data_IF_936337522267
#
_entry.id   IF_936337522267
#
_cell.length_a   1.000
_cell.length_b   1.000
_cell.length_c   1.000
_cell.angle_alpha   90.00
_cell.angle_beta   90.00
_cell.angle_gamma   90.00
#
_symmetry.space_group_name_H-M   'P 1'
#
loop_
_entity.id
_entity.type
_entity.pdbx_description
1 polymer ?
2 non-polymer ?
3 water ?
#
# COMPACT_ATOMS: atom_id res chain seq x y z
N UNK A 5 35.90 15.56 10.36
CA UNK A 5 35.05 15.79 9.20
C UNK A 5 33.62 16.09 9.61
N UNK A 6 33.20 15.51 10.74
CA UNK A 6 31.88 15.77 11.29
C UNK A 6 31.74 17.24 11.66
N UNK A 7 30.88 17.97 10.95
CA UNK A 7 30.62 19.37 11.25
C UNK A 7 29.35 19.48 12.07
N UNK A 8 29.41 20.20 13.18
CA UNK A 8 28.29 20.34 14.10
C UNK A 8 27.52 21.61 13.81
N UNK A 9 26.19 21.50 13.82
CA UNK A 9 25.31 22.64 13.56
C UNK A 9 24.06 22.43 14.43
N UNK A 10 23.97 23.19 15.52
CA UNK A 10 22.86 23.02 16.42
C UNK A 10 22.87 21.65 17.07
N UNK A 11 21.68 21.03 17.11
CA UNK A 11 21.53 19.70 17.68
C UNK A 11 21.84 18.59 16.68
N UNK A 12 22.43 18.92 15.53
CA UNK A 12 22.67 17.95 14.47
C UNK A 12 24.16 17.92 14.11
N UNK A 13 24.53 16.89 13.37
CA UNK A 13 25.88 16.72 12.85
C UNK A 13 25.78 16.55 11.34
N UNK A 14 26.73 17.17 10.62
CA UNK A 14 26.75 17.11 9.17
C UNK A 14 28.12 16.64 8.70
N UNK A 15 28.12 15.75 7.72
CA UNK A 15 29.34 15.23 7.13
C UNK A 15 29.21 15.19 5.62
N UNK A 16 30.26 15.63 4.93
CA UNK A 16 30.29 15.60 3.47
C UNK A 16 30.77 14.23 3.02
N UNK A 17 29.88 13.48 2.37
CA UNK A 17 30.23 12.15 1.87
C UNK A 17 30.88 12.19 0.50
N UNK A 18 30.63 13.24 -0.28
CA UNK A 18 31.14 13.39 -1.63
C UNK A 18 30.84 14.81 -2.11
N UNK A 19 31.43 15.26 -3.21
CA UNK A 19 30.97 16.53 -3.81
C UNK A 19 29.49 16.43 -4.17
N UNK A 20 28.72 17.40 -3.68
CA UNK A 20 27.27 17.55 -3.87
C UNK A 20 26.46 16.58 -3.03
N UNK A 21 27.07 15.86 -2.09
CA UNK A 21 26.35 14.93 -1.22
C UNK A 21 26.80 15.14 0.22
N UNK A 22 25.85 15.37 1.11
CA UNK A 22 26.11 15.51 2.53
C UNK A 22 25.19 14.59 3.32
N UNK A 23 25.62 14.24 4.52
CA UNK A 23 24.85 13.39 5.43
C UNK A 23 24.49 14.19 6.67
N UNK A 24 23.19 14.24 6.98
CA UNK A 24 22.71 14.92 8.17
C UNK A 24 22.29 13.90 9.22
N UNK A 25 22.67 14.18 10.47
CA UNK A 25 22.43 13.25 11.58
C UNK A 25 21.67 13.96 12.68
N UNK A 26 20.53 13.40 13.08
CA UNK A 26 19.75 13.90 14.19
C UNK A 26 19.72 12.86 15.30
N UNK A 27 19.57 13.32 16.54
CA UNK A 27 19.62 12.46 17.71
C UNK A 27 18.31 12.54 18.47
N UNK A 28 17.95 11.44 19.12
CA UNK A 28 16.72 11.35 19.88
C UNK A 28 16.92 10.36 21.01
N UNK A 29 16.37 10.68 22.19
CA UNK A 29 16.52 9.85 23.37
C UNK A 29 15.34 8.88 23.46
N UNK A 30 15.51 7.71 22.88
CA UNK A 30 14.52 6.64 23.07
C UNK A 30 14.61 6.14 24.50
N UNK A 31 13.48 6.00 25.22
CA UNK A 31 13.56 5.69 26.66
C UNK A 31 14.36 4.44 26.98
N UNK A 32 14.08 3.32 26.30
CA UNK A 32 14.78 2.09 26.58
C UNK A 32 15.90 1.79 25.62
N UNK A 33 16.46 2.83 25.00
CA UNK A 33 17.52 2.62 24.01
C UNK A 33 18.59 3.70 24.01
N UNK A 34 18.62 4.59 25.00
CA UNK A 34 19.66 5.60 25.06
C UNK A 34 19.48 6.74 24.06
N UNK A 35 20.59 7.26 23.54
CA UNK A 35 20.58 8.35 22.57
C UNK A 35 20.85 7.76 21.19
N UNK A 36 19.78 7.54 20.43
CA UNK A 36 19.86 6.89 19.12
C UNK A 36 19.94 7.96 18.05
N UNK A 37 20.87 7.79 17.11
CA UNK A 37 21.04 8.71 15.99
C UNK A 37 20.36 8.18 14.74
N UNK A 38 20.13 9.09 13.79
CA UNK A 38 19.50 8.75 12.52
C UNK A 38 20.09 9.63 11.44
N UNK A 39 20.36 9.04 10.27
CA UNK A 39 21.05 9.72 9.19
C UNK A 39 20.13 9.91 7.99
N UNK A 40 20.36 11.00 7.27
CA UNK A 40 19.74 11.26 5.99
C UNK A 40 20.76 11.82 5.02
N UNK A 41 20.33 12.21 3.82
CA UNK A 41 21.26 12.73 2.82
C UNK A 41 20.76 14.05 2.26
N UNK A 42 21.70 14.89 1.85
CA UNK A 42 21.43 16.15 1.17
C UNK A 42 22.23 16.15 -0.12
N UNK A 43 21.54 16.29 -1.25
CA UNK A 43 22.15 16.18 -2.57
C UNK A 43 22.00 17.52 -3.28
N UNK A 44 23.12 18.09 -3.73
CA UNK A 44 23.11 19.29 -4.55
C UNK A 44 23.05 18.86 -6.01
N UNK A 45 21.90 19.10 -6.64
CA UNK A 45 21.67 18.72 -8.03
C UNK A 45 21.62 19.99 -8.87
N UNK A 46 22.78 20.43 -9.33
CA UNK A 46 22.88 21.64 -10.12
C UNK A 46 22.58 22.90 -9.32
N UNK A 47 21.43 23.50 -9.59
CA UNK A 47 21.02 24.74 -8.92
C UNK A 47 19.94 24.50 -7.88
N UNK A 48 19.67 23.26 -7.51
CA UNK A 48 18.67 22.93 -6.51
C UNK A 48 19.23 21.90 -5.54
N UNK A 49 18.48 21.66 -4.47
CA UNK A 49 18.89 20.74 -3.41
C UNK A 49 17.81 19.68 -3.26
N UNK A 50 18.24 18.43 -3.11
CA UNK A 50 17.34 17.30 -2.91
C UNK A 50 17.61 16.68 -1.54
N UNK A 51 16.55 16.52 -0.75
CA UNK A 51 16.66 15.97 0.59
C UNK A 51 16.14 14.53 0.59
N UNK A 52 16.87 13.65 1.26
CA UNK A 52 16.59 12.21 1.23
C UNK A 52 15.93 11.70 2.50
N UNK A 53 15.98 12.46 3.60
CA UNK A 53 15.23 12.09 4.80
C UNK A 53 15.14 13.30 5.70
N UNK A 54 14.14 13.28 6.57
CA UNK A 54 13.97 14.32 7.56
C UNK A 54 14.66 13.91 8.86
N UNK A 55 14.44 14.66 9.92
CA UNK A 55 15.01 14.37 11.21
C UNK A 55 13.94 13.74 12.09
N UNK A 56 14.25 13.58 13.38
CA UNK A 56 13.28 13.01 14.32
C UNK A 56 12.09 13.95 14.51
N UNK A 57 12.34 15.25 14.59
CA UNK A 57 11.33 16.22 14.95
C UNK A 57 11.24 17.32 13.88
N UNK A 58 10.17 18.11 13.99
CA UNK A 58 10.04 19.29 13.13
C UNK A 58 11.15 20.30 13.41
N UNK A 59 11.49 20.48 14.69
CA UNK A 59 12.51 21.47 15.06
C UNK A 59 13.87 21.10 14.49
N UNK A 60 14.22 19.80 14.53
CA UNK A 60 15.50 19.38 13.99
C UNK A 60 15.52 19.43 12.47
N UNK A 61 14.35 19.29 11.82
CA UNK A 61 14.30 19.36 10.37
C UNK A 61 14.46 20.80 9.88
N UNK A 62 13.87 21.76 10.61
CA UNK A 62 14.07 23.16 10.26
C UNK A 62 15.52 23.59 10.46
N UNK A 63 16.24 22.94 11.36
CA UNK A 63 17.67 23.18 11.47
C UNK A 63 18.42 22.64 10.25
N UNK A 64 17.93 21.54 9.66
CA UNK A 64 18.53 21.03 8.43
C UNK A 64 18.36 22.04 7.30
N UNK A 65 17.14 22.56 7.15
CA UNK A 65 16.90 23.55 6.10
C UNK A 65 17.73 24.80 6.30
N UNK A 66 17.87 25.24 7.56
CA UNK A 66 18.72 26.39 7.86
C UNK A 66 20.18 26.10 7.50
N UNK A 67 20.61 24.84 7.64
CA UNK A 67 21.96 24.47 7.24
C UNK A 67 22.10 24.50 5.72
N UNK A 68 21.06 24.11 5.00
CA UNK A 68 21.11 24.11 3.54
C UNK A 68 21.18 25.54 3.01
N UNK A 69 20.32 26.42 3.54
CA UNK A 69 20.36 27.82 3.14
C UNK A 69 21.69 28.47 3.50
N UNK A 70 22.29 28.05 4.61
CA UNK A 70 23.55 28.63 5.05
C UNK A 70 24.72 28.13 4.22
N UNK A 71 24.82 26.83 4.01
CA UNK A 71 25.98 26.24 3.34
C UNK A 71 25.85 26.24 1.82
N UNK A 72 24.70 25.83 1.30
CA UNK A 72 24.50 25.70 -0.14
C UNK A 72 23.80 26.91 -0.72
N UNK A 73 22.80 27.45 -0.02
CA UNK A 73 22.04 28.62 -0.47
C UNK A 73 21.34 28.35 -1.80
N UNK A 74 20.60 27.26 -1.86
CA UNK A 74 19.81 26.87 -3.01
C UNK A 74 18.49 26.28 -2.54
N UNK A 75 17.42 26.45 -3.31
CA UNK A 75 16.12 25.93 -2.87
C UNK A 75 16.09 24.41 -2.84
N UNK A 76 15.31 23.88 -1.91
CA UNK A 76 15.10 22.44 -1.80
C UNK A 76 13.99 22.07 -2.78
N UNK A 77 14.36 21.45 -3.89
CA UNK A 77 13.39 21.17 -4.94
C UNK A 77 12.38 20.12 -4.52
N UNK A 78 12.84 19.07 -3.83
CA UNK A 78 11.95 18.00 -3.40
C UNK A 78 12.58 17.28 -2.23
N UNK A 79 11.78 16.45 -1.57
CA UNK A 79 12.23 15.66 -0.44
C UNK A 79 11.56 14.29 -0.48
N UNK A 80 12.37 13.24 -0.43
CA UNK A 80 11.88 11.87 -0.36
C UNK A 80 12.12 11.36 1.06
N UNK A 81 11.20 10.54 1.55
CA UNK A 81 11.36 9.87 2.83
C UNK A 81 11.24 8.37 2.58
N UNK A 82 12.03 7.58 3.32
CA UNK A 82 12.23 6.19 2.98
C UNK A 82 11.17 5.26 3.53
N UNK A 83 10.58 5.58 4.68
CA UNK A 83 9.46 4.80 5.22
C UNK A 83 8.83 5.59 6.36
N UNK A 84 7.70 5.08 6.84
CA UNK A 84 6.88 5.78 7.82
C UNK A 84 7.32 5.40 9.24
N UNK A 85 8.40 6.03 9.67
CA UNK A 85 8.88 5.92 11.05
C UNK A 85 9.36 7.30 11.50
N UNK A 86 9.46 7.47 12.81
CA UNK A 86 9.70 8.80 13.38
C UNK A 86 10.99 9.41 12.87
N UNK A 87 12.05 8.61 12.76
CA UNK A 87 13.34 9.14 12.31
C UNK A 87 13.36 9.50 10.84
N UNK A 88 12.30 9.20 10.09
CA UNK A 88 12.26 9.42 8.65
C UNK A 88 11.24 10.45 8.22
N UNK A 89 10.05 10.46 8.83
CA UNK A 89 9.01 11.42 8.49
C UNK A 89 8.62 12.30 9.67
N UNK A 90 9.49 12.38 10.69
CA UNK A 90 9.19 13.18 11.85
C UNK A 90 9.18 14.69 11.60
N UNK A 91 9.85 15.14 10.55
CA UNK A 91 9.91 16.55 10.24
C UNK A 91 9.11 16.93 9.01
N UNK A 92 7.98 16.25 8.81
CA UNK A 92 7.17 16.47 7.62
C UNK A 92 6.49 17.84 7.65
N UNK A 93 5.96 18.23 8.81
CA UNK A 93 5.36 19.55 8.93
C UNK A 93 6.35 20.68 8.69
N UNK A 94 7.63 20.46 9.02
CA UNK A 94 8.64 21.47 8.76
C UNK A 94 8.90 21.64 7.28
N UNK A 95 8.89 20.55 6.52
CA UNK A 95 9.09 20.65 5.07
C UNK A 95 7.84 21.20 4.39
N UNK A 96 6.65 20.88 4.89
CA UNK A 96 5.44 21.40 4.29
C UNK A 96 5.23 22.89 4.62
N UNK A 97 5.80 23.35 5.73
CA UNK A 97 5.68 24.77 6.08
C UNK A 97 6.47 25.66 5.13
N UNK A 98 7.56 25.13 4.56
CA UNK A 98 8.38 25.87 3.62
C UNK A 98 8.01 25.57 2.17
N UNK A 99 6.86 24.91 1.93
CA UNK A 99 6.38 24.60 0.59
C UNK A 99 7.39 23.78 -0.20
N UNK A 100 7.86 22.70 0.42
CA UNK A 100 8.81 21.77 -0.21
C UNK A 100 8.03 20.54 -0.66
N UNK A 101 8.04 20.20 -1.94
CA UNK A 101 7.35 18.99 -2.40
C UNK A 101 7.96 17.74 -1.78
N UNK A 102 7.13 16.97 -1.10
CA UNK A 102 7.56 15.77 -0.39
C UNK A 102 7.03 14.52 -1.09
N UNK A 103 7.88 13.50 -1.19
CA UNK A 103 7.55 12.27 -1.87
C UNK A 103 7.78 11.08 -0.94
N UNK A 104 6.92 10.07 -1.04
CA UNK A 104 7.05 8.87 -0.23
C UNK A 104 6.34 7.73 -0.95
N UNK A 105 6.69 6.51 -0.54
CA UNK A 105 5.98 5.34 -1.01
C UNK A 105 4.50 5.46 -0.66
N UNK A 106 3.65 5.01 -1.59
CA UNK A 106 2.20 5.08 -1.35
C UNK A 106 1.81 4.34 -0.08
N UNK A 107 2.51 3.25 0.25
CA UNK A 107 2.25 2.55 1.50
C UNK A 107 2.70 3.37 2.70
N UNK A 108 3.82 4.08 2.57
CA UNK A 108 4.30 4.93 3.67
C UNK A 108 3.29 6.02 3.99
N UNK A 109 2.60 6.55 2.97
CA UNK A 109 1.59 7.57 3.22
C UNK A 109 0.32 6.98 3.82
N UNK A 110 0.02 5.72 3.52
CA UNK A 110 -1.12 5.06 4.15
C UNK A 110 -0.82 4.70 5.60
N UNK A 111 0.45 4.48 5.93
CA UNK A 111 0.84 4.06 7.27
C UNK A 111 1.19 5.23 8.18
N UNK A 112 1.52 6.39 7.61
CA UNK A 112 1.96 7.52 8.43
C UNK A 112 0.91 7.97 9.45
N UNK A 113 -0.37 8.13 9.10
CA UNK A 113 -1.34 8.52 10.13
C UNK A 113 -1.54 7.48 11.21
N UNK A 114 -1.27 6.21 10.92
CA UNK A 114 -1.42 5.15 11.92
C UNK A 114 -0.36 5.26 13.01
N UNK A 115 0.73 5.97 12.77
CA UNK A 115 1.77 6.18 13.76
C UNK A 115 1.92 7.64 14.15
N UNK A 116 0.90 8.45 13.88
CA UNK A 116 0.93 9.86 14.22
C UNK A 116 1.94 10.64 13.41
N UNK A 117 1.88 10.53 12.09
CA UNK A 117 2.82 11.19 11.19
C UNK A 117 2.06 11.94 10.11
N UNK A 118 2.67 13.01 9.60
CA UNK A 118 2.14 13.72 8.46
C UNK A 118 2.58 13.01 7.18
N UNK A 119 1.62 12.50 6.43
CA UNK A 119 1.95 11.81 5.19
C UNK A 119 2.51 12.79 4.17
N UNK A 120 3.37 12.27 3.29
CA UNK A 120 3.91 13.10 2.22
C UNK A 120 2.82 13.49 1.24
N UNK A 121 3.00 14.64 0.61
CA UNK A 121 1.97 15.16 -0.29
C UNK A 121 1.89 14.39 -1.60
N UNK A 122 2.94 13.64 -1.96
CA UNK A 122 2.94 12.83 -3.17
C UNK A 122 3.26 11.38 -2.81
N UNK A 123 2.67 10.47 -3.58
CA UNK A 123 2.85 9.04 -3.36
C UNK A 123 3.63 8.45 -4.53
N UNK A 124 4.67 7.68 -4.21
CA UNK A 124 5.48 7.02 -5.22
C UNK A 124 4.94 5.62 -5.50
N UNK A 125 4.94 5.24 -6.77
CA UNK A 125 4.62 3.88 -7.19
C UNK A 125 5.86 3.25 -7.80
N UNK A 126 5.83 1.92 -7.91
CA UNK A 126 7.01 1.17 -8.33
C UNK A 126 6.61 0.09 -9.32
N UNK A 127 7.54 -0.22 -10.22
CA UNK A 127 7.33 -1.28 -11.20
C UNK A 127 7.63 -2.64 -10.58
N UNK A 128 7.48 -3.69 -11.39
CA UNK A 128 7.67 -5.05 -10.88
C UNK A 128 9.12 -5.30 -10.45
N UNK A 129 10.07 -4.59 -11.03
CA UNK A 129 11.48 -4.76 -10.69
C UNK A 129 11.92 -3.88 -9.53
N UNK A 130 10.97 -3.24 -8.83
CA UNK A 130 11.29 -2.46 -7.65
C UNK A 130 11.69 -1.03 -7.91
N UNK A 131 11.94 -0.66 -9.16
CA UNK A 131 12.32 0.71 -9.48
C UNK A 131 11.11 1.63 -9.48
N UNK A 132 11.34 2.90 -9.13
CA UNK A 132 10.25 3.86 -9.02
C UNK A 132 9.67 4.14 -10.40
N UNK A 133 8.37 4.41 -10.44
CA UNK A 133 7.71 4.77 -11.69
C UNK A 133 8.06 6.21 -12.04
N UNK A 134 8.58 6.47 -13.25
CA UNK A 134 8.93 7.85 -13.62
C UNK A 134 7.74 8.79 -13.62
N UNK A 135 6.52 8.28 -13.74
CA UNK A 135 5.34 9.13 -13.69
C UNK A 135 5.11 9.69 -12.29
N UNK A 136 5.57 8.98 -11.26
CA UNK A 136 5.39 9.42 -9.88
C UNK A 136 6.61 10.10 -9.30
N UNK A 137 7.78 9.98 -9.94
CA UNK A 137 9.01 10.61 -9.48
C UNK A 137 9.53 11.53 -10.59
N UNK A 138 8.92 12.70 -10.76
CA UNK A 138 9.33 13.61 -11.84
C UNK A 138 10.50 14.49 -11.45
N UNK A 139 11.45 14.62 -12.37
CA UNK A 139 12.61 15.50 -12.23
C UNK A 139 13.40 15.19 -10.95
N UNK A 140 13.69 13.91 -10.75
CA UNK A 140 14.48 13.49 -9.60
C UNK A 140 15.98 13.60 -9.84
N UNK A 141 16.40 13.90 -11.07
CA UNK A 141 17.80 14.08 -11.38
C UNK A 141 18.62 12.83 -11.13
N UNK A 142 19.63 12.95 -10.27
CA UNK A 142 20.47 11.79 -9.97
C UNK A 142 19.85 10.79 -9.01
N UNK A 143 18.74 11.13 -8.37
CA UNK A 143 18.12 10.26 -7.38
C UNK A 143 17.52 9.03 -8.07
N UNK A 144 18.01 7.85 -7.70
CA UNK A 144 17.48 6.58 -8.18
C UNK A 144 16.78 5.90 -7.02
N UNK A 145 15.45 5.89 -7.04
CA UNK A 145 14.65 5.32 -5.96
C UNK A 145 14.34 3.86 -6.31
N UNK A 146 14.54 2.98 -5.34
CA UNK A 146 14.40 1.54 -5.56
C UNK A 146 13.66 0.92 -4.37
N UNK A 147 12.65 0.10 -4.66
CA UNK A 147 11.94 -0.64 -3.63
C UNK A 147 12.48 -2.06 -3.58
N UNK A 148 13.28 -2.42 -2.57
CA UNK A 148 13.85 -3.77 -2.52
C UNK A 148 12.89 -4.85 -2.06
N UNK A 149 11.75 -4.47 -1.49
CA UNK A 149 10.84 -5.44 -0.93
C UNK A 149 10.71 -5.23 0.57
N UNK A 150 9.76 -5.92 1.19
CA UNK A 150 9.60 -5.79 2.64
C UNK A 150 10.84 -6.30 3.38
N UNK A 151 11.30 -5.53 4.35
CA UNK A 151 12.46 -5.89 5.14
C UNK A 151 12.40 -5.30 6.53
N UNK A 152 13.03 -4.14 6.72
CA UNK A 152 12.91 -3.43 7.99
C UNK A 152 11.45 -3.06 8.26
N UNK A 153 10.77 -2.55 7.24
CA UNK A 153 9.32 -2.41 7.26
C UNK A 153 8.75 -3.02 5.99
N UNK A 154 7.46 -2.82 5.73
CA UNK A 154 6.88 -3.25 4.46
C UNK A 154 6.88 -2.13 3.42
N UNK A 155 7.33 -0.93 3.78
CA UNK A 155 7.30 0.21 2.89
C UNK A 155 8.66 0.87 2.71
N UNK A 156 9.73 0.27 3.25
CA UNK A 156 11.04 0.89 3.15
C UNK A 156 11.50 0.95 1.70
N UNK A 157 12.01 2.12 1.30
CA UNK A 157 12.57 2.32 -0.02
C UNK A 157 14.02 2.76 0.13
N UNK A 158 14.78 2.61 -0.95
CA UNK A 158 16.19 2.98 -0.97
C UNK A 158 16.44 3.97 -2.09
N UNK A 159 17.52 4.72 -1.93
CA UNK A 159 17.87 5.71 -2.92
C UNK A 159 19.34 5.63 -3.27
N UNK A 160 19.64 5.80 -4.55
CA UNK A 160 20.99 5.82 -4.98
C UNK A 160 21.22 7.13 -5.67
N UNK A 161 22.46 7.57 -5.72
CA UNK A 161 22.79 8.83 -6.34
C UNK A 161 23.74 8.60 -7.49
N UNK A 162 23.30 8.98 -8.67
CA UNK A 162 24.11 8.78 -9.85
C UNK A 162 25.25 9.76 -9.90
N UNK A 163 26.39 9.29 -10.36
CA UNK A 163 27.55 10.13 -10.46
C UNK A 163 28.33 10.03 -9.19
N UNK A 164 27.88 9.14 -8.34
CA UNK A 164 28.53 8.97 -7.07
C UNK A 164 28.70 7.54 -6.74
N UNK A 165 29.48 7.28 -5.73
CA UNK A 165 29.68 5.92 -5.24
C UNK A 165 28.71 5.56 -4.12
N UNK A 166 27.65 6.35 -3.96
CA UNK A 166 26.82 6.32 -2.75
C UNK A 166 25.46 5.70 -3.08
N UNK A 167 25.01 4.78 -2.22
CA UNK A 167 23.66 4.25 -2.24
C UNK A 167 23.14 4.25 -0.82
N UNK A 168 21.94 4.77 -0.61
CA UNK A 168 21.37 4.93 0.72
C UNK A 168 20.41 3.78 1.00
N UNK A 169 20.75 2.97 2.00
CA UNK A 169 19.92 1.85 2.39
C UNK A 169 18.88 2.15 3.44
N UNK A 170 18.97 3.31 4.09
CA UNK A 170 18.01 3.64 5.14
C UNK A 170 18.20 2.76 6.36
N UNK A 171 17.09 2.27 6.89
CA UNK A 171 17.10 1.36 8.03
C UNK A 171 17.11 -0.10 7.63
N UNK A 172 17.01 -0.41 6.34
CA UNK A 172 17.06 -1.80 5.89
C UNK A 172 18.46 -2.37 6.09
N UNK A 173 19.49 -1.56 5.85
CA UNK A 173 20.88 -2.02 5.88
C UNK A 173 21.53 -1.53 7.16
N UNK A 174 22.20 -2.44 7.86
CA UNK A 174 23.01 -2.12 9.03
C UNK A 174 24.48 -2.32 8.69
N UNK A 175 25.35 -1.66 9.46
CA UNK A 175 26.77 -1.72 9.19
C UNK A 175 27.30 -3.15 9.36
N UNK A 176 28.48 -3.39 8.80
CA UNK A 176 29.05 -4.74 8.78
C UNK A 176 29.38 -5.26 10.17
N UNK A 177 29.47 -4.38 11.18
CA UNK A 177 29.81 -4.78 12.53
C UNK A 177 28.60 -4.76 13.45
N UNK A 178 27.39 -4.61 12.91
CA UNK A 178 26.19 -4.58 13.73
C UNK A 178 25.94 -5.94 14.35
N UNK A 179 25.61 -5.95 15.65
CA UNK A 179 25.34 -7.18 16.37
C UNK A 179 23.88 -7.59 16.31
N UNK A 180 23.04 -6.85 15.59
CA UNK A 180 21.62 -7.16 15.48
C UNK A 180 21.05 -6.42 14.27
N UNK A 181 19.78 -6.68 13.99
CA UNK A 181 19.07 -6.03 12.90
C UNK A 181 18.25 -4.82 13.38
N UNK A 182 18.55 -4.30 14.56
CA UNK A 182 17.90 -3.10 15.03
C UNK A 182 16.43 -3.32 15.34
N UNK A 183 15.62 -2.30 15.05
CA UNK A 183 14.19 -2.35 15.34
C UNK A 183 13.51 -3.34 14.40
N UNK A 184 13.04 -4.45 14.96
CA UNK A 184 12.37 -5.50 14.20
C UNK A 184 10.86 -5.50 14.41
N UNK A 185 10.30 -4.43 14.96
CA UNK A 185 8.89 -4.41 15.30
C UNK A 185 7.98 -4.48 14.09
N UNK A 186 8.31 -3.73 13.03
CA UNK A 186 7.52 -3.68 11.82
C UNK A 186 8.17 -4.44 10.67
N UNK A 187 8.96 -5.45 10.99
CA UNK A 187 9.81 -6.11 10.00
C UNK A 187 9.11 -7.31 9.37
N UNK A 188 9.56 -7.64 8.15
CA UNK A 188 9.15 -8.86 7.45
C UNK A 188 10.30 -9.84 7.56
N UNK A 189 10.17 -10.79 8.48
CA UNK A 189 11.25 -11.72 8.76
C UNK A 189 11.56 -12.66 7.59
N UNK A 190 10.60 -12.84 6.68
CA UNK A 190 10.82 -13.73 5.54
C UNK A 190 11.53 -13.03 4.38
N UNK A 191 11.08 -11.87 4.01
CA UNK A 191 11.63 -11.21 2.86
C UNK A 191 12.84 -10.36 3.14
N UNK A 192 13.15 -10.13 4.40
CA UNK A 192 14.27 -9.25 4.74
C UNK A 192 15.55 -9.67 4.03
N UNK A 193 15.84 -10.98 4.01
CA UNK A 193 17.07 -11.47 3.38
C UNK A 193 17.11 -11.13 1.90
N UNK A 194 16.04 -11.49 1.17
CA UNK A 194 16.01 -11.21 -0.26
C UNK A 194 15.92 -9.72 -0.56
N UNK A 195 15.33 -8.95 0.35
CA UNK A 195 15.24 -7.50 0.14
C UNK A 195 16.61 -6.85 0.32
N UNK A 196 17.39 -7.31 1.30
CA UNK A 196 18.72 -6.75 1.50
C UNK A 196 19.62 -7.04 0.32
N UNK A 197 19.49 -8.23 -0.28
CA UNK A 197 20.30 -8.57 -1.45
C UNK A 197 19.79 -7.89 -2.71
N UNK A 198 18.48 -7.62 -2.79
CA UNK A 198 17.96 -6.88 -3.93
C UNK A 198 18.49 -5.45 -3.96
N UNK A 199 18.63 -4.82 -2.79
CA UNK A 199 19.20 -3.49 -2.72
C UNK A 199 20.64 -3.48 -3.20
N UNK A 200 21.40 -4.54 -2.88
CA UNK A 200 22.77 -4.63 -3.34
C UNK A 200 22.88 -4.85 -4.83
N UNK A 201 21.87 -5.47 -5.44
CA UNK A 201 21.91 -5.70 -6.88
C UNK A 201 21.38 -4.51 -7.67
N UNK A 202 20.52 -3.69 -7.05
CA UNK A 202 20.01 -2.51 -7.75
C UNK A 202 21.09 -1.46 -7.96
N UNK A 203 22.04 -1.35 -7.03
CA UNK A 203 23.14 -0.40 -7.11
C UNK A 203 24.45 -1.19 -7.06
N UNK A 204 24.81 -1.84 -8.17
CA UNK A 204 25.99 -2.72 -8.13
C UNK A 204 27.31 -1.99 -7.99
N UNK A 205 27.40 -0.76 -8.48
CA UNK A 205 28.65 -0.02 -8.48
C UNK A 205 28.84 0.87 -7.26
N UNK A 206 27.92 0.82 -6.30
CA UNK A 206 27.98 1.68 -5.12
C UNK A 206 28.77 0.96 -4.03
N UNK A 207 29.98 1.44 -3.75
CA UNK A 207 30.81 0.89 -2.69
C UNK A 207 30.73 1.70 -1.39
N UNK A 208 30.02 2.82 -1.40
CA UNK A 208 29.79 3.61 -0.20
C UNK A 208 28.32 3.45 0.17
N UNK A 209 28.05 2.59 1.15
CA UNK A 209 26.69 2.28 1.58
C UNK A 209 26.39 3.12 2.80
N UNK A 210 25.47 4.07 2.65
CA UNK A 210 25.00 4.88 3.76
C UNK A 210 23.71 4.32 4.32
N UNK A 211 23.51 4.48 5.63
CA UNK A 211 22.35 3.96 6.31
C UNK A 211 21.92 4.93 7.39
N UNK A 212 20.80 4.62 8.06
CA UNK A 212 20.21 5.55 9.01
C UNK A 212 20.93 5.50 10.36
N UNK A 213 21.19 4.29 10.87
CA UNK A 213 21.68 4.13 12.24
C UNK A 213 23.15 3.73 12.31
N UNK A 214 23.93 4.04 11.28
CA UNK A 214 25.35 3.73 11.29
C UNK A 214 26.07 4.69 10.36
N UNK A 215 27.39 4.80 10.58
CA UNK A 215 28.24 5.56 9.68
C UNK A 215 28.31 4.87 8.33
N UNK A 216 28.68 5.59 7.27
CA UNK A 216 28.82 4.96 5.95
C UNK A 216 29.83 3.81 6.00
N UNK A 217 29.48 2.73 5.31
CA UNK A 217 30.27 1.51 5.31
C UNK A 217 30.41 1.00 3.87
N UNK A 218 31.19 -0.06 3.71
CA UNK A 218 31.39 -0.69 2.41
C UNK A 218 30.21 -1.61 2.10
N UNK A 219 30.32 -2.37 1.01
CA UNK A 219 29.26 -3.30 0.64
C UNK A 219 29.19 -4.51 1.56
N UNK A 220 30.17 -4.69 2.45
CA UNK A 220 30.08 -5.73 3.46
C UNK A 220 28.88 -5.52 4.37
N UNK A 221 28.42 -4.28 4.51
CA UNK A 221 27.21 -4.02 5.29
C UNK A 221 25.98 -4.65 4.65
N UNK A 222 25.96 -4.77 3.32
CA UNK A 222 24.83 -5.39 2.64
C UNK A 222 24.81 -6.89 2.90
N UNK A 223 25.95 -7.56 2.68
CA UNK A 223 26.01 -9.00 2.86
C UNK A 223 25.85 -9.38 4.32
N UNK A 224 26.41 -8.58 5.24
CA UNK A 224 26.26 -8.86 6.66
C UNK A 224 24.81 -8.72 7.09
N UNK A 225 24.10 -7.74 6.54
CA UNK A 225 22.67 -7.60 6.82
C UNK A 225 21.87 -8.76 6.23
N UNK A 226 22.25 -9.20 5.03
CA UNK A 226 21.56 -10.31 4.40
C UNK A 226 21.77 -11.61 5.17
N UNK A 227 23.01 -11.84 5.63
CA UNK A 227 23.28 -13.06 6.39
C UNK A 227 22.58 -13.01 7.75
N UNK A 228 22.52 -11.83 8.37
CA UNK A 228 21.75 -11.69 9.61
C UNK A 228 20.27 -11.96 9.36
N UNK A 229 19.73 -11.46 8.25
CA UNK A 229 18.33 -11.71 7.93
C UNK A 229 18.11 -13.15 7.50
N UNK A 230 19.15 -13.81 6.97
CA UNK A 230 19.04 -15.22 6.62
C UNK A 230 18.71 -16.06 7.86
N UNK A 231 19.37 -15.77 8.98
CA UNK A 231 19.09 -16.51 10.20
C UNK A 231 17.79 -16.05 10.86
N UNK A 232 17.41 -14.79 10.64
CA UNK A 232 16.10 -14.33 11.09
C UNK A 232 14.98 -15.01 10.31
N UNK A 233 15.21 -15.33 9.04
CA UNK A 233 14.20 -15.99 8.24
C UNK A 233 13.90 -17.39 8.76
N UNK A 234 14.91 -18.11 9.18
CA UNK A 234 14.70 -19.48 9.64
C UNK A 234 14.32 -19.56 11.11
N UNK A 235 14.32 -18.43 11.81
CA UNK A 235 13.89 -18.39 13.18
C UNK A 235 12.44 -18.01 13.25
N UNK A 236 11.72 -18.16 12.15
CA UNK A 236 10.34 -17.74 12.10
C UNK A 236 9.62 -18.39 10.94
N UNK B 6 -10.02 -20.66 9.07
CA UNK B 6 -9.21 -20.34 7.90
C UNK B 6 -8.66 -21.61 7.26
N UNK B 7 -9.36 -22.11 6.25
CA UNK B 7 -8.94 -23.31 5.53
C UNK B 7 -8.11 -22.90 4.32
N UNK B 8 -6.81 -23.22 4.35
CA UNK B 8 -5.94 -22.92 3.23
C UNK B 8 -6.15 -23.93 2.11
N UNK B 9 -6.21 -23.43 0.88
CA UNK B 9 -6.39 -24.27 -0.30
C UNK B 9 -5.53 -23.68 -1.43
N UNK B 10 -4.37 -24.28 -1.67
CA UNK B 10 -3.44 -23.74 -2.63
C UNK B 10 -2.82 -22.43 -2.17
N UNK B 11 -3.05 -21.36 -2.93
CA UNK B 11 -2.58 -20.02 -2.55
C UNK B 11 -3.72 -19.16 -2.04
N UNK B 12 -4.82 -19.76 -1.59
CA UNK B 12 -6.01 -19.03 -1.17
C UNK B 12 -6.41 -19.45 0.22
N UNK B 13 -6.98 -18.51 0.97
CA UNK B 13 -7.51 -18.74 2.30
C UNK B 13 -9.03 -18.58 2.23
N UNK B 14 -9.75 -19.51 2.86
CA UNK B 14 -11.20 -19.51 2.85
C UNK B 14 -11.71 -19.45 4.28
N UNK B 15 -12.69 -18.57 4.51
CA UNK B 15 -13.33 -18.43 5.81
C UNK B 15 -14.84 -18.43 5.63
N UNK B 16 -15.53 -19.28 6.39
CA UNK B 16 -16.98 -19.39 6.33
C UNK B 16 -17.57 -18.40 7.34
N UNK B 17 -18.27 -17.38 6.83
CA UNK B 17 -18.85 -16.37 7.70
C UNK B 17 -20.28 -16.67 8.10
N UNK B 18 -20.97 -17.54 7.37
CA UNK B 18 -22.33 -17.93 7.65
C UNK B 18 -22.68 -19.15 6.81
N UNK B 19 -23.67 -19.94 7.23
CA UNK B 19 -24.15 -21.01 6.36
C UNK B 19 -24.57 -20.47 5.01
N UNK B 20 -24.08 -21.12 3.94
CA UNK B 20 -24.27 -20.70 2.56
C UNK B 20 -23.55 -19.41 2.22
N UNK B 21 -22.56 -19.01 3.00
CA UNK B 21 -21.77 -17.81 2.73
C UNK B 21 -20.31 -18.11 3.05
N UNK B 22 -19.42 -17.92 2.08
CA UNK B 22 -17.99 -18.10 2.29
C UNK B 22 -17.26 -16.86 1.80
N UNK B 23 -16.03 -16.69 2.28
CA UNK B 23 -15.17 -15.57 1.91
C UNK B 23 -13.85 -16.11 1.42
N UNK B 24 -13.55 -15.90 0.14
CA UNK B 24 -12.28 -16.31 -0.43
C UNK B 24 -11.30 -15.14 -0.40
N UNK B 25 -10.06 -15.44 0.00
CA UNK B 25 -9.01 -14.44 0.12
C UNK B 25 -7.84 -14.84 -0.75
N UNK B 26 -7.44 -13.95 -1.65
CA UNK B 26 -6.31 -14.17 -2.54
C UNK B 26 -5.26 -13.10 -2.31
N UNK B 27 -4.00 -13.45 -2.58
CA UNK B 27 -2.86 -12.59 -2.30
C UNK B 27 -2.13 -12.27 -3.59
N UNK B 28 -1.35 -11.19 -3.56
CA UNK B 28 -0.61 -10.74 -4.73
C UNK B 28 0.54 -9.85 -4.29
N UNK B 29 1.71 -10.07 -4.88
CA UNK B 29 2.89 -9.26 -4.61
C UNK B 29 2.74 -7.94 -5.36
N UNK B 30 2.46 -6.86 -4.63
CA UNK B 30 2.28 -5.53 -5.20
C UNK B 30 3.56 -4.73 -4.94
N UNK B 31 4.16 -4.11 -5.95
CA UNK B 31 5.39 -3.34 -5.72
C UNK B 31 5.14 -2.17 -4.78
N UNK B 32 6.06 -2.01 -3.83
CA UNK B 32 5.95 -0.99 -2.81
C UNK B 32 5.19 -1.40 -1.56
N UNK B 33 4.38 -2.46 -1.66
CA UNK B 33 3.56 -2.91 -0.54
C UNK B 33 3.90 -4.30 -0.05
N UNK B 34 4.36 -5.20 -0.93
CA UNK B 34 4.54 -6.59 -0.57
C UNK B 34 3.30 -7.40 -0.91
N UNK B 35 3.02 -8.42 -0.12
CA UNK B 35 1.84 -9.24 -0.34
C UNK B 35 0.58 -8.49 0.10
N UNK B 36 -0.37 -8.33 -0.83
CA UNK B 36 -1.62 -7.64 -0.57
C UNK B 36 -2.75 -8.65 -0.74
N UNK B 37 -3.65 -8.70 0.24
CA UNK B 37 -4.78 -9.63 0.23
C UNK B 37 -6.04 -8.94 -0.28
N UNK B 38 -6.89 -9.72 -0.94
CA UNK B 38 -8.16 -9.23 -1.47
C UNK B 38 -9.23 -10.28 -1.18
N UNK B 39 -10.37 -9.83 -0.66
CA UNK B 39 -11.44 -10.72 -0.25
C UNK B 39 -12.60 -10.68 -1.24
N UNK B 40 -13.15 -11.86 -1.52
CA UNK B 40 -14.41 -11.98 -2.23
C UNK B 40 -15.35 -12.88 -1.45
N UNK B 41 -16.51 -13.15 -2.05
CA UNK B 41 -17.53 -13.94 -1.37
C UNK B 41 -18.05 -15.05 -2.28
N UNK B 42 -18.38 -16.18 -1.66
CA UNK B 42 -19.01 -17.32 -2.32
C UNK B 42 -20.28 -17.65 -1.55
N UNK B 43 -21.42 -17.56 -2.21
CA UNK B 43 -22.70 -17.81 -1.54
C UNK B 43 -23.39 -18.98 -2.23
N UNK B 44 -24.25 -19.65 -1.46
CA UNK B 44 -24.96 -20.84 -1.93
C UNK B 44 -26.45 -20.54 -1.93
N UNK B 45 -27.10 -20.74 -3.08
CA UNK B 45 -28.53 -20.55 -3.22
C UNK B 45 -29.19 -21.90 -3.47
N UNK B 46 -29.11 -22.77 -2.45
CA UNK B 46 -29.72 -24.07 -2.52
C UNK B 46 -28.99 -25.04 -3.42
N UNK B 47 -29.25 -24.96 -4.73
CA UNK B 47 -28.68 -25.89 -5.69
C UNK B 47 -27.69 -25.23 -6.64
N UNK B 48 -27.23 -24.03 -6.29
CA UNK B 48 -26.28 -23.28 -7.13
C UNK B 48 -25.35 -22.42 -6.28
N UNK B 49 -24.27 -21.95 -6.87
CA UNK B 49 -23.29 -21.14 -6.15
C UNK B 49 -23.02 -19.85 -6.87
N UNK B 50 -23.03 -18.76 -6.11
CA UNK B 50 -22.82 -17.46 -6.71
C UNK B 50 -21.50 -16.87 -6.24
N UNK B 51 -20.82 -16.17 -7.14
CA UNK B 51 -19.52 -15.60 -6.81
C UNK B 51 -19.57 -14.09 -6.82
N UNK B 52 -19.08 -13.48 -5.76
CA UNK B 52 -19.17 -12.02 -5.65
C UNK B 52 -17.92 -11.35 -6.16
N UNK B 53 -16.82 -12.06 -6.23
CA UNK B 53 -15.66 -11.44 -6.86
C UNK B 53 -14.64 -12.46 -7.32
N UNK B 54 -13.74 -12.04 -8.20
CA UNK B 54 -12.66 -12.91 -8.63
C UNK B 54 -11.41 -12.62 -7.81
N UNK B 55 -10.32 -13.30 -8.15
CA UNK B 55 -9.05 -13.10 -7.49
C UNK B 55 -8.18 -12.17 -8.34
N UNK B 56 -6.90 -12.05 -7.96
CA UNK B 56 -6.00 -11.18 -8.71
C UNK B 56 -5.71 -11.72 -10.10
N UNK B 57 -5.57 -13.04 -10.23
CA UNK B 57 -5.13 -13.67 -11.47
C UNK B 57 -6.14 -14.72 -11.92
N UNK B 58 -5.93 -15.21 -13.15
CA UNK B 58 -6.73 -16.31 -13.65
C UNK B 58 -6.44 -17.60 -12.90
N UNK B 59 -5.17 -17.84 -12.57
CA UNK B 59 -4.78 -19.07 -11.89
C UNK B 59 -5.38 -19.15 -10.49
N UNK B 60 -5.56 -18.00 -9.82
CA UNK B 60 -6.18 -18.01 -8.51
C UNK B 60 -7.70 -18.09 -8.61
N UNK B 61 -8.29 -17.47 -9.63
CA UNK B 61 -9.73 -17.60 -9.83
C UNK B 61 -10.11 -19.03 -10.21
N UNK B 62 -9.30 -19.67 -11.04
CA UNK B 62 -9.50 -21.10 -11.31
C UNK B 62 -9.27 -21.93 -10.05
N UNK B 63 -8.38 -21.48 -9.17
CA UNK B 63 -8.20 -22.14 -7.89
C UNK B 63 -9.45 -22.01 -7.02
N UNK B 64 -10.20 -20.92 -7.18
CA UNK B 64 -11.45 -20.76 -6.45
C UNK B 64 -12.48 -21.77 -6.92
N UNK B 65 -12.61 -21.92 -8.24
CA UNK B 65 -13.57 -22.89 -8.78
C UNK B 65 -13.22 -24.31 -8.38
N UNK B 66 -11.94 -24.62 -8.22
CA UNK B 66 -11.54 -25.94 -7.73
C UNK B 66 -11.97 -26.15 -6.29
N UNK B 67 -11.98 -25.09 -5.48
CA UNK B 67 -12.39 -25.21 -4.08
C UNK B 67 -13.88 -25.48 -3.97
N UNK B 68 -14.70 -24.71 -4.72
CA UNK B 68 -16.14 -24.93 -4.69
C UNK B 68 -16.49 -26.31 -5.22
N UNK B 69 -15.75 -26.78 -6.24
CA UNK B 69 -15.98 -28.11 -6.78
C UNK B 69 -15.68 -29.19 -5.75
N UNK B 70 -14.73 -28.95 -4.86
CA UNK B 70 -14.34 -29.94 -3.86
C UNK B 70 -15.17 -29.86 -2.59
N UNK B 71 -15.49 -28.66 -2.12
CA UNK B 71 -16.17 -28.48 -0.84
C UNK B 71 -17.67 -28.30 -0.97
N UNK B 72 -18.16 -27.72 -2.06
CA UNK B 72 -19.58 -27.50 -2.25
C UNK B 72 -20.17 -28.42 -3.32
N UNK B 73 -19.41 -28.66 -4.40
CA UNK B 73 -19.84 -29.55 -5.48
C UNK B 73 -21.14 -29.06 -6.13
N UNK B 74 -21.28 -27.74 -6.24
CA UNK B 74 -22.39 -27.12 -6.93
C UNK B 74 -21.89 -26.21 -8.03
N UNK B 75 -22.59 -26.11 -9.16
CA UNK B 75 -22.11 -25.26 -10.26
C UNK B 75 -22.17 -23.78 -9.89
N UNK B 76 -21.29 -23.01 -10.52
CA UNK B 76 -21.25 -21.56 -10.35
C UNK B 76 -22.21 -20.96 -11.36
N UNK B 77 -23.37 -20.50 -10.89
CA UNK B 77 -24.42 -20.05 -11.81
C UNK B 77 -24.12 -18.66 -12.38
N UNK B 78 -23.49 -17.78 -11.62
CA UNK B 78 -23.20 -16.44 -12.10
C UNK B 78 -22.03 -15.87 -11.29
N UNK B 79 -21.57 -14.70 -11.73
CA UNK B 79 -20.51 -13.99 -11.05
C UNK B 79 -20.67 -12.50 -11.30
N UNK B 80 -20.63 -11.71 -10.23
CA UNK B 80 -20.67 -10.25 -10.32
C UNK B 80 -19.37 -9.71 -9.74
N UNK B 81 -18.84 -8.67 -10.36
CA UNK B 81 -17.63 -8.01 -9.88
C UNK B 81 -17.98 -6.58 -9.49
N UNK B 82 -17.30 -6.08 -8.46
CA UNK B 82 -17.70 -4.83 -7.84
C UNK B 82 -17.10 -3.59 -8.51
N UNK B 83 -15.94 -3.73 -9.15
CA UNK B 83 -15.36 -2.65 -9.94
C UNK B 83 -14.19 -3.22 -10.73
N UNK B 84 -13.68 -2.42 -11.67
CA UNK B 84 -12.64 -2.88 -12.59
C UNK B 84 -11.26 -2.49 -12.07
N UNK B 85 -10.86 -3.16 -11.00
CA UNK B 85 -9.49 -3.15 -10.53
C UNK B 85 -8.97 -4.59 -10.53
N UNK B 86 -7.64 -4.73 -10.45
CA UNK B 86 -7.03 -6.03 -10.66
C UNK B 86 -7.51 -7.05 -9.63
N UNK B 87 -7.69 -6.63 -8.38
CA UNK B 87 -8.09 -7.55 -7.33
C UNK B 87 -9.53 -8.05 -7.49
N UNK B 88 -10.28 -7.52 -8.44
CA UNK B 88 -11.67 -7.91 -8.63
C UNK B 88 -11.94 -8.49 -10.01
N UNK B 89 -11.29 -7.98 -11.06
CA UNK B 89 -11.51 -8.46 -12.42
C UNK B 89 -10.24 -9.02 -13.05
N UNK B 90 -9.27 -9.43 -12.23
CA UNK B 90 -8.05 -10.00 -12.77
C UNK B 90 -8.16 -11.43 -13.23
N UNK B 91 -9.17 -12.16 -12.76
CA UNK B 91 -9.36 -13.54 -13.14
C UNK B 91 -10.62 -13.77 -13.94
N UNK B 92 -10.97 -12.82 -14.81
CA UNK B 92 -12.16 -12.96 -15.63
C UNK B 92 -12.03 -14.07 -16.67
N UNK B 93 -10.81 -14.32 -17.14
CA UNK B 93 -10.61 -15.38 -18.12
C UNK B 93 -10.89 -16.76 -17.57
N UNK B 94 -10.56 -16.98 -16.29
CA UNK B 94 -10.85 -18.27 -15.68
C UNK B 94 -12.35 -18.50 -15.54
N UNK B 95 -13.14 -17.43 -15.45
CA UNK B 95 -14.59 -17.58 -15.37
C UNK B 95 -15.19 -17.80 -16.75
N UNK B 96 -14.69 -17.10 -17.77
CA UNK B 96 -15.21 -17.29 -19.12
C UNK B 96 -14.77 -18.62 -19.71
N UNK B 97 -13.62 -19.15 -19.27
CA UNK B 97 -13.18 -20.47 -19.71
C UNK B 97 -14.03 -21.59 -19.13
N UNK B 98 -14.93 -21.29 -18.20
CA UNK B 98 -15.82 -22.28 -17.61
C UNK B 98 -17.29 -22.00 -17.94
N UNK B 99 -17.56 -21.08 -18.87
CA UNK B 99 -18.93 -20.73 -19.28
C UNK B 99 -19.75 -20.26 -18.08
N UNK B 100 -19.19 -19.32 -17.33
CA UNK B 100 -19.85 -18.74 -16.16
C UNK B 100 -20.32 -17.34 -16.53
N UNK B 101 -21.61 -17.04 -16.47
CA UNK B 101 -22.08 -15.68 -16.78
C UNK B 101 -21.54 -14.68 -15.78
N UNK B 102 -20.91 -13.63 -16.30
CA UNK B 102 -20.29 -12.60 -15.50
C UNK B 102 -21.04 -11.28 -15.66
N UNK B 103 -21.38 -10.65 -14.55
CA UNK B 103 -22.09 -9.38 -14.54
C UNK B 103 -21.22 -8.32 -13.88
N UNK B 104 -21.47 -7.07 -14.23
CA UNK B 104 -20.68 -5.96 -13.69
C UNK B 104 -21.45 -4.67 -13.92
N UNK B 105 -21.05 -3.64 -13.16
CA UNK B 105 -21.54 -2.29 -13.44
C UNK B 105 -21.21 -1.91 -14.87
N UNK B 106 -22.17 -1.27 -15.54
CA UNK B 106 -21.95 -0.85 -16.92
C UNK B 106 -20.69 0.00 -17.04
N UNK B 107 -20.49 0.92 -16.09
CA UNK B 107 -19.27 1.73 -16.09
C UNK B 107 -18.04 0.86 -15.92
N UNK B 108 -18.11 -0.17 -15.06
CA UNK B 108 -16.97 -1.05 -14.85
C UNK B 108 -16.54 -1.72 -16.14
N UNK B 109 -17.50 -2.21 -16.93
CA UNK B 109 -17.18 -2.85 -18.20
C UNK B 109 -16.71 -1.87 -19.26
N UNK B 110 -16.89 -0.57 -19.04
CA UNK B 110 -16.45 0.44 -20.01
C UNK B 110 -15.10 1.05 -19.66
N UNK B 111 -14.78 1.22 -18.38
CA UNK B 111 -13.45 1.66 -18.00
C UNK B 111 -12.49 0.50 -17.78
N UNK B 112 -12.92 -0.75 -17.98
CA UNK B 112 -12.00 -1.87 -17.82
C UNK B 112 -10.98 -1.94 -18.95
N UNK B 113 -11.33 -1.76 -20.24
CA UNK B 113 -10.29 -1.82 -21.28
C UNK B 113 -9.18 -0.80 -21.08
N UNK B 114 -9.49 0.38 -20.52
CA UNK B 114 -8.44 1.36 -20.26
C UNK B 114 -7.51 0.90 -19.14
N UNK B 115 -8.00 0.05 -18.24
CA UNK B 115 -7.21 -0.45 -17.13
C UNK B 115 -6.69 -1.86 -17.37
N UNK B 116 -6.75 -2.34 -18.61
CA UNK B 116 -6.19 -3.64 -18.96
C UNK B 116 -7.03 -4.84 -18.59
N UNK B 117 -8.22 -4.63 -18.04
CA UNK B 117 -9.07 -5.73 -17.62
C UNK B 117 -9.97 -6.18 -18.76
N UNK B 118 -10.22 -7.49 -18.83
CA UNK B 118 -11.20 -8.03 -19.77
C UNK B 118 -12.59 -7.87 -19.18
N UNK B 119 -13.45 -7.11 -19.86
CA UNK B 119 -14.74 -6.75 -19.32
C UNK B 119 -15.64 -7.97 -19.18
N UNK B 120 -16.74 -7.80 -18.46
CA UNK B 120 -17.68 -8.87 -18.21
C UNK B 120 -18.65 -9.01 -19.39
N UNK B 121 -19.42 -10.10 -19.37
CA UNK B 121 -20.34 -10.39 -20.46
C UNK B 121 -21.52 -9.41 -20.46
N UNK B 122 -22.19 -9.28 -19.32
CA UNK B 122 -23.35 -8.41 -19.19
C UNK B 122 -23.03 -7.19 -18.35
N UNK B 123 -23.86 -6.17 -18.48
CA UNK B 123 -23.67 -4.89 -17.79
C UNK B 123 -24.89 -4.58 -16.94
N UNK B 124 -24.64 -4.24 -15.68
CA UNK B 124 -25.71 -3.85 -14.77
C UNK B 124 -25.96 -2.35 -14.84
N UNK B 125 -27.23 -1.98 -14.67
CA UNK B 125 -27.62 -0.58 -14.60
C UNK B 125 -28.33 -0.32 -13.28
N UNK B 126 -28.34 0.95 -12.88
CA UNK B 126 -28.87 1.34 -11.59
C UNK B 126 -29.74 2.58 -11.74
N UNK B 127 -30.75 2.67 -10.88
CA UNK B 127 -31.67 3.80 -10.89
C UNK B 127 -31.07 4.95 -10.08
N UNK B 128 -31.89 5.96 -9.78
CA UNK B 128 -31.39 7.10 -9.01
C UNK B 128 -31.21 6.74 -7.54
N UNK B 129 -32.08 5.89 -6.99
CA UNK B 129 -31.97 5.49 -5.61
C UNK B 129 -30.74 4.61 -5.35
N UNK B 130 -30.17 4.02 -6.40
CA UNK B 130 -28.94 3.26 -6.31
C UNK B 130 -29.10 1.78 -6.54
N UNK B 131 -30.30 1.23 -6.37
CA UNK B 131 -30.49 -0.21 -6.51
C UNK B 131 -30.41 -0.63 -7.97
N UNK B 132 -30.03 -1.90 -8.18
CA UNK B 132 -29.81 -2.40 -9.52
C UNK B 132 -31.15 -2.60 -10.22
N UNK B 133 -31.15 -2.40 -11.54
CA UNK B 133 -32.34 -2.68 -12.33
C UNK B 133 -32.59 -4.18 -12.34
N UNK B 134 -33.77 -4.64 -11.90
CA UNK B 134 -34.02 -6.10 -11.88
C UNK B 134 -33.94 -6.74 -13.26
N UNK B 135 -34.09 -5.97 -14.34
CA UNK B 135 -33.95 -6.49 -15.69
C UNK B 135 -32.50 -6.77 -16.07
N UNK B 136 -31.54 -6.44 -15.19
CA UNK B 136 -30.14 -6.73 -15.43
C UNK B 136 -29.55 -7.75 -14.46
N UNK B 137 -30.27 -8.08 -13.39
CA UNK B 137 -29.83 -9.08 -12.43
C UNK B 137 -30.77 -10.28 -12.48
N UNK B 138 -30.67 -11.12 -13.50
CA UNK B 138 -31.66 -12.20 -13.68
C UNK B 138 -31.39 -13.35 -12.73
N UNK B 139 -32.39 -13.66 -11.90
CA UNK B 139 -32.31 -14.77 -10.94
C UNK B 139 -31.06 -14.65 -10.08
N UNK B 140 -30.82 -13.43 -9.57
CA UNK B 140 -29.65 -13.21 -8.73
C UNK B 140 -29.79 -13.80 -7.33
N UNK B 141 -30.95 -14.38 -7.01
CA UNK B 141 -31.14 -15.04 -5.75
C UNK B 141 -31.05 -14.09 -4.56
N UNK B 142 -30.27 -14.46 -3.55
CA UNK B 142 -30.15 -13.60 -2.36
C UNK B 142 -29.33 -12.35 -2.57
N UNK B 143 -28.63 -12.23 -3.69
CA UNK B 143 -27.75 -11.09 -3.92
C UNK B 143 -28.59 -9.84 -4.21
N UNK B 144 -28.38 -8.82 -3.38
CA UNK B 144 -29.05 -7.56 -3.57
C UNK B 144 -27.98 -6.55 -3.92
N UNK B 145 -27.82 -6.30 -5.20
CA UNK B 145 -26.76 -5.42 -5.69
C UNK B 145 -27.23 -3.98 -5.56
N UNK B 146 -26.35 -3.11 -5.03
CA UNK B 146 -26.65 -1.71 -4.81
C UNK B 146 -25.45 -0.87 -5.19
N UNK B 147 -25.71 0.28 -5.81
CA UNK B 147 -24.66 1.21 -6.20
C UNK B 147 -24.76 2.48 -5.38
N UNK B 148 -23.82 2.75 -4.48
CA UNK B 148 -23.91 3.94 -3.62
C UNK B 148 -23.29 5.20 -4.19
N UNK B 149 -22.85 5.19 -5.46
CA UNK B 149 -22.20 6.33 -6.04
C UNK B 149 -20.68 6.18 -6.03
N UNK B 150 -19.99 7.14 -6.65
CA UNK B 150 -18.52 7.05 -6.68
C UNK B 150 -17.91 7.17 -5.29
N UNK B 151 -16.92 6.32 -5.03
CA UNK B 151 -16.22 6.33 -3.76
C UNK B 151 -14.76 5.93 -3.91
N UNK B 152 -14.44 4.69 -3.54
CA UNK B 152 -13.10 4.17 -3.81
C UNK B 152 -12.80 4.19 -5.31
N UNK B 153 -13.80 3.89 -6.13
CA UNK B 153 -13.78 4.13 -7.56
C UNK B 153 -15.09 4.79 -7.96
N UNK B 154 -15.18 5.20 -9.22
CA UNK B 154 -16.40 5.78 -9.74
C UNK B 154 -17.44 4.74 -10.14
N UNK B 155 -17.09 3.45 -10.07
CA UNK B 155 -17.97 2.38 -10.49
C UNK B 155 -18.17 1.31 -9.42
N UNK B 156 -17.69 1.55 -8.20
CA UNK B 156 -17.75 0.54 -7.15
C UNK B 156 -19.20 0.25 -6.77
N UNK B 157 -19.56 -1.02 -6.72
CA UNK B 157 -20.90 -1.45 -6.33
C UNK B 157 -20.78 -2.40 -5.14
N UNK B 158 -21.81 -2.37 -4.29
CA UNK B 158 -21.85 -3.20 -3.11
C UNK B 158 -22.98 -4.21 -3.23
N UNK B 159 -22.81 -5.37 -2.59
CA UNK B 159 -23.77 -6.47 -2.68
C UNK B 159 -24.18 -6.86 -1.27
N UNK B 160 -25.49 -6.99 -1.05
CA UNK B 160 -26.05 -7.49 0.19
C UNK B 160 -26.71 -8.84 -0.04
N UNK B 161 -26.47 -9.77 0.87
CA UNK B 161 -26.97 -11.14 0.74
C UNK B 161 -28.26 -11.25 1.53
N UNK B 162 -29.34 -11.64 0.86
CA UNK B 162 -30.62 -11.78 1.52
C UNK B 162 -30.61 -12.95 2.49
N UNK B 163 -31.34 -12.80 3.59
CA UNK B 163 -31.45 -13.86 4.57
C UNK B 163 -30.19 -14.13 5.36
N UNK B 164 -29.33 -13.12 5.53
CA UNK B 164 -28.11 -13.29 6.31
C UNK B 164 -27.76 -11.96 6.96
N UNK B 165 -26.69 -11.98 7.76
CA UNK B 165 -26.23 -10.83 8.54
C UNK B 165 -25.23 -9.96 7.80
N UNK B 166 -24.86 -10.33 6.57
CA UNK B 166 -23.66 -9.80 5.92
C UNK B 166 -24.04 -8.88 4.78
N UNK B 167 -23.29 -7.79 4.64
CA UNK B 167 -23.35 -6.91 3.47
C UNK B 167 -21.92 -6.67 3.01
N UNK B 168 -21.68 -6.84 1.71
CA UNK B 168 -20.34 -6.75 1.15
C UNK B 168 -20.10 -5.32 0.64
N UNK B 169 -19.17 -4.62 1.29
CA UNK B 169 -18.82 -3.27 0.88
C UNK B 169 -17.72 -3.16 -0.14
N UNK B 170 -17.09 -4.28 -0.50
CA UNK B 170 -16.01 -4.26 -1.47
C UNK B 170 -14.81 -3.47 -0.97
N UNK B 171 -14.13 -2.82 -1.91
CA UNK B 171 -13.01 -1.96 -1.57
C UNK B 171 -13.43 -0.57 -1.11
N UNK B 172 -14.74 -0.30 -1.06
CA UNK B 172 -15.20 1.02 -0.65
C UNK B 172 -15.08 1.19 0.86
N UNK B 173 -15.35 0.13 1.63
CA UNK B 173 -15.39 0.19 3.08
C UNK B 173 -14.10 -0.42 3.64
N UNK B 174 -13.51 0.25 4.63
CA UNK B 174 -12.39 -0.27 5.39
C UNK B 174 -12.83 -0.49 6.84
N UNK B 175 -12.11 -1.37 7.53
CA UNK B 175 -12.48 -1.73 8.88
C UNK B 175 -12.22 -0.57 9.85
N UNK B 176 -12.79 -0.69 11.05
CA UNK B 176 -12.73 0.41 12.01
C UNK B 176 -11.32 0.65 12.53
N UNK B 177 -10.48 -0.38 12.55
CA UNK B 177 -9.11 -0.26 13.05
C UNK B 177 -8.14 0.00 11.89
N UNK B 178 -8.40 1.08 11.17
CA UNK B 178 -7.56 1.47 10.05
C UNK B 178 -7.64 2.98 9.86
N UNK B 179 -6.48 3.60 9.64
CA UNK B 179 -6.43 5.05 9.44
C UNK B 179 -5.95 5.38 8.04
N UNK B 180 -6.65 4.85 7.02
CA UNK B 180 -6.35 5.10 5.62
C UNK B 180 -7.44 4.47 4.77
N UNK B 181 -7.81 5.15 3.69
CA UNK B 181 -8.77 4.61 2.73
C UNK B 181 -8.10 3.79 1.64
N UNK B 182 -6.83 3.43 1.81
CA UNK B 182 -6.14 2.57 0.89
C UNK B 182 -5.79 3.23 -0.44
N UNK B 183 -6.27 2.63 -1.53
CA UNK B 183 -5.94 3.09 -2.88
C UNK B 183 -6.86 4.26 -3.24
N UNK B 184 -6.31 5.47 -3.24
CA UNK B 184 -7.06 6.68 -3.58
C UNK B 184 -6.78 7.16 -5.00
N UNK B 185 -6.23 6.30 -5.85
CA UNK B 185 -5.92 6.67 -7.22
C UNK B 185 -7.14 7.05 -8.03
N UNK B 186 -7.99 6.06 -8.34
CA UNK B 186 -9.23 6.29 -9.06
C UNK B 186 -10.39 6.63 -8.14
N UNK B 187 -10.12 7.27 -7.01
CA UNK B 187 -11.14 7.55 -6.03
C UNK B 187 -11.74 8.94 -6.22
N UNK B 188 -12.99 9.08 -5.78
CA UNK B 188 -13.70 10.37 -5.80
C UNK B 188 -13.58 10.97 -4.40
N UNK B 189 -12.77 12.02 -4.27
CA UNK B 189 -12.52 12.61 -2.96
C UNK B 189 -13.78 13.25 -2.37
N UNK B 190 -14.69 13.72 -3.22
CA UNK B 190 -15.89 14.40 -2.74
C UNK B 190 -16.99 13.40 -2.37
N UNK B 191 -17.35 12.54 -3.32
CA UNK B 191 -18.48 11.64 -3.12
C UNK B 191 -18.14 10.41 -2.29
N UNK B 192 -16.89 10.28 -1.82
CA UNK B 192 -16.53 9.12 -1.01
C UNK B 192 -17.31 9.09 0.31
N UNK B 193 -17.36 10.24 1.00
CA UNK B 193 -18.05 10.30 2.27
C UNK B 193 -19.53 9.95 2.12
N UNK B 194 -20.18 10.47 1.08
CA UNK B 194 -21.60 10.20 0.88
C UNK B 194 -21.83 8.77 0.42
N UNK B 195 -20.97 8.26 -0.48
CA UNK B 195 -21.16 6.91 -0.99
C UNK B 195 -20.99 5.86 0.10
N UNK B 196 -20.04 6.08 1.01
CA UNK B 196 -19.88 5.15 2.13
C UNK B 196 -21.11 5.12 3.01
N UNK B 197 -21.73 6.29 3.24
CA UNK B 197 -22.93 6.35 4.05
C UNK B 197 -24.13 5.78 3.32
N UNK B 198 -24.20 5.95 2.00
CA UNK B 198 -25.29 5.38 1.23
C UNK B 198 -25.25 3.86 1.27
N UNK B 199 -24.06 3.27 1.42
CA UNK B 199 -23.96 1.83 1.56
C UNK B 199 -24.59 1.34 2.85
N UNK B 200 -24.36 2.06 3.96
CA UNK B 200 -24.96 1.68 5.22
C UNK B 200 -26.45 1.90 5.26
N UNK B 201 -26.94 2.93 4.57
CA UNK B 201 -28.37 3.20 4.56
C UNK B 201 -29.13 2.23 3.68
N UNK B 202 -28.49 1.68 2.64
CA UNK B 202 -29.16 0.74 1.76
C UNK B 202 -29.32 -0.62 2.42
N UNK B 203 -28.40 -1.00 3.30
CA UNK B 203 -28.46 -2.26 4.05
C UNK B 203 -28.53 -1.93 5.53
N UNK B 204 -29.68 -1.48 6.03
CA UNK B 204 -29.77 -1.09 7.44
C UNK B 204 -29.77 -2.25 8.40
N UNK B 205 -30.10 -3.47 7.94
CA UNK B 205 -30.21 -4.62 8.81
C UNK B 205 -28.93 -5.43 8.92
N UNK B 206 -27.91 -5.11 8.12
CA UNK B 206 -26.66 -5.85 8.17
C UNK B 206 -25.91 -5.54 9.46
N UNK B 207 -25.37 -6.59 10.08
CA UNK B 207 -24.58 -6.47 11.30
C UNK B 207 -23.09 -6.65 11.07
N UNK B 208 -22.70 -7.57 10.19
CA UNK B 208 -21.31 -7.80 9.83
C UNK B 208 -21.05 -7.28 8.43
N UNK B 209 -20.06 -6.40 8.29
CA UNK B 209 -19.69 -5.81 7.01
C UNK B 209 -18.48 -6.55 6.48
N UNK B 210 -18.58 -7.04 5.25
CA UNK B 210 -17.49 -7.72 4.58
C UNK B 210 -16.85 -6.78 3.57
N UNK B 211 -15.52 -6.75 3.56
CA UNK B 211 -14.77 -5.88 2.65
C UNK B 211 -13.61 -6.66 2.05
N UNK B 212 -12.92 -6.03 1.10
CA UNK B 212 -11.90 -6.74 0.33
C UNK B 212 -10.56 -6.80 1.06
N UNK B 213 -10.20 -5.75 1.79
CA UNK B 213 -8.87 -5.63 2.39
C UNK B 213 -8.94 -5.59 3.91
N UNK B 214 -9.85 -6.36 4.49
CA UNK B 214 -9.98 -6.41 5.94
C UNK B 214 -10.88 -7.59 6.31
N UNK B 215 -10.64 -8.14 7.50
CA UNK B 215 -11.54 -9.13 8.05
C UNK B 215 -12.90 -8.47 8.32
N UNK B 216 -13.98 -9.25 8.33
CA UNK B 216 -15.30 -8.67 8.56
C UNK B 216 -15.35 -7.87 9.86
N UNK B 217 -16.04 -6.74 9.83
CA UNK B 217 -16.10 -5.80 10.93
C UNK B 217 -17.56 -5.43 11.20
N UNK B 218 -17.77 -4.63 12.25
CA UNK B 218 -19.11 -4.21 12.63
C UNK B 218 -19.57 -3.03 11.77
N UNK B 219 -20.74 -2.49 12.10
CA UNK B 219 -21.30 -1.38 11.35
C UNK B 219 -20.52 -0.08 11.56
N UNK B 220 -19.74 0.02 12.63
CA UNK B 220 -18.96 1.22 12.86
C UNK B 220 -17.89 1.43 11.81
N UNK B 221 -17.47 0.37 11.12
CA UNK B 221 -16.50 0.49 10.05
C UNK B 221 -17.02 1.30 8.87
N UNK B 222 -18.33 1.40 8.74
CA UNK B 222 -18.90 2.18 7.67
C UNK B 222 -18.66 3.66 7.89
N UNK B 223 -18.82 4.10 9.12
CA UNK B 223 -18.70 5.53 9.39
C UNK B 223 -17.26 5.90 9.56
N UNK B 224 -16.46 5.00 10.09
CA UNK B 224 -15.05 5.28 10.18
C UNK B 224 -14.56 5.54 8.78
N UNK B 225 -14.98 4.69 7.86
CA UNK B 225 -14.59 4.93 6.47
C UNK B 225 -15.09 6.29 6.00
N UNK B 226 -16.31 6.67 6.40
CA UNK B 226 -16.84 7.98 6.03
C UNK B 226 -16.17 9.10 6.81
N UNK B 227 -15.78 8.85 8.06
CA UNK B 227 -15.06 9.87 8.82
C UNK B 227 -13.74 10.21 8.17
N UNK B 228 -13.04 9.23 7.64
CA UNK B 228 -11.77 9.49 7.01
C UNK B 228 -12.00 10.20 5.71
N UNK B 229 -13.09 9.85 5.05
CA UNK B 229 -13.39 10.46 3.76
C UNK B 229 -13.83 11.89 3.92
N UNK B 230 -14.39 12.21 5.08
CA UNK B 230 -14.77 13.57 5.32
C UNK B 230 -13.50 14.37 5.36
N UNK B 231 -12.57 13.91 6.16
CA UNK B 231 -11.31 14.60 6.29
C UNK B 231 -10.65 14.70 4.93
N UNK B 232 -10.76 13.65 4.15
CA UNK B 232 -10.18 13.67 2.83
C UNK B 232 -10.77 14.76 1.98
N UNK B 233 -12.09 14.84 1.94
CA UNK B 233 -12.75 15.82 1.07
C UNK B 233 -12.27 17.18 1.41
N UNK B 234 -12.08 17.44 2.69
CA UNK B 234 -11.70 18.76 3.11
C UNK B 234 -10.41 19.18 2.43
N UNK B 235 -9.46 18.26 2.30
CA UNK B 235 -8.22 18.56 1.59
C UNK B 235 -8.51 18.92 0.14
X LIG C 1 12.44 2.52 10.78
X LIG D 1 15.20 3.89 11.62
X LIG E 1 -9.15 -3.25 -3.89
X LIG F 1 -10.19 -1.14 -6.21
#
# INVERSE_FOLDING_TARGET
GPLGSDQRFGDLVFRQLAPNVWQHTSFMDVPGFGAVSSNGLIVKDGERVLLVDTAWTDDQTSQILNWIKQEINLPVALAVVTHAHQDKMGGMGALHAEAIPTYANALSNQLAPQEGMTAAQHSLTFAANGWVDPATAPNFGPLRVFYPGPGHTSDNITVGIDGTDIAFGGCLIKDSKAKSLGNLGDADTERYAASARAFGAAFPKANTIAMSHSAPDSRAAITHTARMADKLRLERPHRD
GPLGSDQRFGDLVFRQLAPNVWQHTSFMDVPGFGAVSSNGLIVKDGERVLLVDTAWTDDQTSQILNWIKQEINLPVALAVVTHAHQDKMGGMGALHAEAIPTYANALSNQLAPQEGMTAAQHSLTFAANGWVDPATAPNFGPLRVFYPGPGHTSDNITVGIDGTDIAFGGCLIKDSKAKSLGNLGDADTERYAASARAFGAAFPKANTIAMSHSAPDSRAAITHTARMADKLRLERPHRD
ZN ZN
ZN ZN
ZN ZN
ZN ZN
#
